data_IF_452711630234
#
_entry.id   IF_452711630234
#
_cell.length_a   1.000
_cell.length_b   1.000
_cell.length_c   1.000
_cell.angle_alpha   90.00
_cell.angle_beta   90.00
_cell.angle_gamma   90.00
#
_symmetry.space_group_name_H-M   'P 1'
#
loop_
_entity.id
_entity.type
_entity.pdbx_description
1 polymer ?
#
# COMPACT_ATOMS: atom_id res chain seq x y z
N UNK A 1 9.47 6.62 -12.92
CA UNK A 1 8.37 5.73 -14.09
C UNK A 1 8.59 5.46 -14.69
N UNK A 2 9.95 5.66 -16.19
CA UNK A 2 10.56 5.04 -16.80
C UNK A 2 10.30 3.57 -16.80
N UNK A 3 11.32 3.36 -15.74
CA UNK A 3 11.91 1.57 -15.23
C UNK A 3 10.15 0.78 -15.78
N UNK A 4 9.16 1.28 -14.61
CA UNK A 4 8.02 0.58 -15.06
C UNK A 4 7.79 0.28 -16.62
N UNK A 5 7.61 1.22 -17.15
CA UNK A 5 7.48 1.22 -18.48
C UNK A 5 8.23 0.08 -19.23
N UNK A 6 9.38 0.42 -18.78
CA UNK A 6 10.52 -0.42 -19.47
C UNK A 6 10.51 -2.07 -19.26
N UNK A 7 9.93 -1.96 -18.22
CA UNK A 7 9.88 -3.45 -17.59
C UNK A 7 8.25 -4.10 -18.43
N UNK A 8 7.16 -3.31 -18.69
CA UNK A 8 6.18 -3.89 -19.19
C UNK A 8 6.48 -3.82 -20.36
N UNK A 9 7.29 -2.77 -21.60
CA UNK A 9 7.67 -3.37 -22.71
C UNK A 9 8.31 -4.77 -22.74
N UNK A 10 9.33 -4.93 -21.92
CA UNK A 10 10.08 -6.55 -21.91
C UNK A 10 9.57 -7.38 -21.78
N UNK A 11 8.52 -7.89 -20.62
CA UNK A 11 7.41 -8.36 -20.00
C UNK A 11 6.22 -9.00 -21.74
N UNK A 12 5.81 -8.09 -22.16
CA UNK A 12 5.38 -8.40 -23.46
C UNK A 12 6.43 -8.65 -24.67
N UNK A 13 7.48 -8.22 -25.25
CA UNK A 13 8.12 -8.71 -25.96
C UNK A 13 8.26 -9.72 -25.51
N UNK A 14 8.76 -10.61 -24.00
CA UNK A 14 9.28 -12.10 -24.01
C UNK A 14 7.42 -12.88 -23.96
N UNK A 15 7.00 -12.51 -23.94
CA UNK A 15 5.29 -13.15 -23.72
C UNK A 15 5.16 -13.55 -23.09
N UNK A 16 5.36 -12.79 -21.62
CA UNK A 16 5.26 -13.12 -20.26
C UNK A 16 3.22 -13.26 -19.84
N UNK A 17 2.72 -13.98 -18.98
CA UNK A 17 1.67 -13.17 -18.56
C UNK A 17 2.12 -12.18 -17.48
N UNK A 18 1.25 -10.71 -18.03
CA UNK A 18 1.42 -9.32 -16.98
C UNK A 18 0.88 -9.58 -15.69
N UNK A 19 -0.35 -10.75 -15.69
CA UNK A 19 -0.41 -11.05 -14.83
C UNK A 19 0.04 -11.43 -13.66
N UNK A 20 0.95 -13.04 -13.63
CA UNK A 20 2.04 -13.37 -13.18
C UNK A 20 3.20 -12.25 -12.88
N UNK A 21 3.70 -11.08 -13.81
CA UNK A 21 4.81 -10.35 -13.70
C UNK A 21 4.11 -9.43 -12.66
N UNK A 22 2.85 -9.09 -12.58
CA UNK A 22 2.41 -7.82 -11.67
C UNK A 22 2.50 -8.79 -10.08
N UNK A 23 1.78 -10.17 -10.40
CA UNK A 23 2.05 -10.91 -8.77
C UNK A 23 3.47 -10.73 -8.25
N UNK A 24 4.29 -10.71 -9.33
CA UNK A 24 5.95 -11.15 -8.40
C UNK A 24 6.38 -9.43 -8.08
N UNK A 25 6.46 -8.17 -9.00
CA UNK A 25 6.01 -6.96 -8.65
C UNK A 25 5.26 -6.26 -7.31
N UNK A 26 4.28 -6.60 -7.34
CA UNK A 26 3.09 -6.40 -5.85
C UNK A 26 4.07 -6.32 -4.60
N UNK A 27 4.28 -7.26 -4.23
CA UNK A 27 5.13 -7.23 -2.79
C UNK A 27 6.68 -6.73 -2.87
N UNK A 28 7.57 -6.47 -3.95
CA UNK A 28 8.89 -6.32 -4.29
C UNK A 28 8.31 -4.60 -4.38
N UNK A 29 7.04 -3.81 -4.87
CA UNK A 29 7.44 -2.60 -4.56
C UNK A 29 7.33 -1.78 -3.02
N UNK A 30 6.53 -2.37 -2.13
CA UNK A 30 6.77 -2.02 -0.45
C UNK A 30 8.05 -2.13 -0.23
N UNK A 31 8.60 -3.07 -0.42
CA UNK A 31 10.36 -3.93 -0.08
C UNK A 31 11.06 -2.75 -0.75
N UNK A 32 11.03 -2.37 -1.55
CA UNK A 32 12.03 -1.12 -2.20
C UNK A 32 11.90 0.00 -1.91
N UNK A 33 10.26 0.38 -1.43
CA UNK A 33 10.18 1.62 -1.08
C UNK A 33 10.88 1.36 0.78
N UNK A 34 10.95 0.18 1.69
CA UNK A 34 11.32 0.39 2.84
C UNK A 34 12.61 0.59 2.70
N UNK A 35 13.25 0.10 1.72
CA UNK A 35 14.95 0.12 1.93
C UNK A 35 15.26 1.57 1.26
N UNK A 36 14.59 2.45 0.52
CA UNK A 36 14.03 3.68 0.35
C UNK A 36 14.70 4.29 1.10
N UNK A 37 13.49 4.27 2.84
CA UNK A 37 13.69 4.88 4.06
C UNK A 37 14.70 5.02 4.67
N UNK A 38 15.24 3.72 4.81
CA UNK A 38 16.66 3.35 5.27
C UNK A 38 17.44 4.59 4.99
N UNK A 39 17.34 5.19 3.46
CA UNK A 39 18.25 6.08 2.90
C UNK A 39 18.02 7.52 3.83
N UNK A 40 16.62 7.88 4.14
CA UNK A 40 16.23 8.98 4.86
C UNK A 40 17.34 8.68 6.39
N UNK A 41 17.06 7.65 6.97
CA UNK A 41 17.69 7.75 8.37
C UNK A 41 18.92 8.32 8.16
N UNK A 42 19.81 7.70 7.17
CA UNK A 42 21.46 7.85 7.12
C UNK A 42 21.45 9.24 6.76
N UNK A 43 20.92 9.67 5.90
CA UNK A 43 21.10 11.44 5.24
C UNK A 43 20.09 12.09 6.57
N UNK A 44 19.48 11.52 8.06
CA UNK A 44 19.08 12.18 8.51
C UNK A 44 17.92 13.18 8.16
N UNK A 45 16.68 13.02 7.81
CA UNK A 45 15.85 14.07 6.40
C UNK A 45 14.81 13.07 6.73
N UNK A 46 13.38 13.96 6.48
CA UNK A 46 11.99 13.42 6.16
C UNK A 46 11.44 13.19 7.77
N UNK A 47 12.02 13.41 8.50
CA UNK A 47 11.11 13.03 10.23
C UNK A 47 10.61 13.62 10.66
N UNK A 48 9.73 13.01 11.60
CA UNK A 48 7.94 13.60 11.78
C UNK A 48 8.36 14.63 13.28
N UNK A 49 7.38 14.71 13.69
CA UNK A 49 7.06 16.18 14.77
C UNK A 49 8.06 15.31 16.05
N UNK A 50 8.29 16.64 16.77
CA UNK A 50 9.14 16.33 18.20
C UNK A 50 8.43 15.70 18.56
N UNK A 51 8.58 14.75 19.64
CA UNK A 51 8.41 14.15 20.53
C UNK A 51 8.63 13.40 22.18
N UNK A 52 8.72 13.24 22.53
CA UNK A 52 9.39 13.00 24.18
C UNK A 52 9.36 11.15 24.15
N UNK A 53 8.67 10.29 23.15
CA UNK A 53 8.11 8.90 23.26
C UNK A 53 10.10 8.29 23.39
N UNK A 54 10.08 7.16 24.19
CA UNK A 54 11.43 6.50 24.35
C UNK A 54 12.45 5.75 22.57
N UNK A 55 11.50 6.03 21.96
CA UNK A 55 11.56 5.68 20.34
C UNK A 55 12.24 6.44 19.88
N UNK A 56 12.08 8.02 20.17
CA UNK A 56 12.18 9.11 19.59
C UNK A 56 13.92 9.26 18.73
N UNK A 57 13.61 9.67 17.18
CA UNK A 57 14.69 9.71 16.47
C UNK A 57 15.91 11.07 17.51
N UNK A 58 17.28 11.28 17.52
CA UNK A 58 17.90 11.96 17.99
C UNK A 58 18.59 12.50 16.38
N UNK A 59 18.73 13.82 16.10
CA UNK A 59 19.45 14.13 14.68
C UNK A 59 20.60 15.22 15.22
N UNK A 60 21.08 14.85 14.57
CA UNK A 60 22.84 15.91 14.64
C UNK A 60 22.52 17.32 14.60
N UNK A 61 23.34 17.92 14.69
CA UNK A 61 22.99 19.54 14.87
C UNK A 61 23.16 20.06 13.60
N UNK A 62 23.77 19.32 12.62
CA UNK A 62 24.17 20.17 11.38
C UNK A 62 23.08 19.36 10.18
N UNK A 63 22.44 18.77 10.17
CA UNK A 63 20.66 18.26 9.88
C UNK A 63 19.59 19.03 10.96
N UNK A 64 19.69 19.53 11.63
CA UNK A 64 18.51 20.41 12.67
C UNK A 64 17.68 21.15 11.65
N UNK A 65 16.49 21.02 11.94
CA UNK A 65 15.84 21.91 11.01
C UNK A 65 15.35 23.44 11.42
N UNK A 66 15.61 24.57 10.72
CA UNK A 66 15.65 25.42 11.43
C UNK A 66 14.06 26.11 12.35
N UNK A 67 14.43 26.80 13.19
CA UNK A 67 13.33 26.91 14.84
C UNK A 67 13.10 25.66 15.85
N UNK A 68 13.99 24.63 15.66
CA UNK A 68 14.11 23.78 17.01
C UNK A 68 15.34 23.78 17.62
N UNK A 69 15.22 23.68 19.15
CA UNK A 69 16.37 23.75 19.90
C UNK A 69 17.25 22.81 19.36
N UNK A 70 18.58 22.79 19.78
CA UNK A 70 19.78 21.55 19.93
C UNK A 70 19.37 20.55 20.89
N UNK A 71 18.80 18.96 20.71
CA UNK A 71 18.73 18.17 21.58
C UNK A 71 17.22 17.75 21.34
N UNK A 72 16.43 18.75 20.59
CA UNK A 72 14.84 18.44 20.16
C UNK A 72 14.71 16.88 19.60
N UNK A 73 14.09 15.85 20.19
CA UNK A 73 13.82 14.65 19.69
C UNK A 73 12.61 14.72 18.37
N UNK A 74 12.70 13.64 17.39
CA UNK A 74 11.64 13.70 16.78
C UNK A 74 11.12 11.99 16.07
N UNK A 75 9.73 12.02 16.06
CA UNK A 75 8.88 11.17 15.31
C UNK A 75 9.85 10.08 14.47
N UNK A 76 10.61 8.77 14.12
CA UNK A 76 11.21 8.12 13.72
C UNK A 76 9.79 8.02 12.57
N UNK A 77 9.63 8.77 11.49
CA UNK A 77 8.94 8.54 10.67
C UNK A 77 9.28 7.47 9.79
N UNK A 78 10.63 6.97 9.35
CA UNK A 78 11.24 6.31 8.55
C UNK A 78 10.68 5.36 8.58
N UNK A 79 10.86 5.09 10.26
CA UNK A 79 11.07 3.37 10.86
C UNK A 79 9.72 3.21 10.38
N UNK A 80 8.66 4.16 10.65
CA UNK A 80 6.79 3.55 10.33
C UNK A 80 6.88 3.40 9.42
N UNK A 81 7.53 4.29 8.25
CA UNK A 81 7.07 3.98 7.12
C UNK A 81 8.05 2.62 6.57
N UNK A 82 9.05 2.26 6.64
CA UNK A 82 9.81 1.14 6.91
C UNK A 82 9.13 -0.21 7.08
N UNK A 83 8.64 0.11 8.63
CA UNK A 83 7.83 -0.78 8.72
C UNK A 83 6.85 -1.86 8.79
N UNK A 84 5.54 -0.46 8.10
CA UNK A 84 4.30 -0.60 7.49
C UNK A 84 4.90 -1.05 5.92
N UNK A 85 5.40 -0.59 5.20
CA UNK A 85 5.95 -1.52 4.36
C UNK A 85 6.24 -2.65 4.43
N UNK A 86 6.74 -3.09 5.00
CA UNK A 86 7.73 -4.67 5.42
C UNK A 86 6.26 -5.14 5.48
N UNK A 87 5.72 -4.46 6.41
CA UNK A 87 3.97 -5.67 7.18
C UNK A 87 3.27 -5.83 6.02
N UNK A 88 3.16 -4.94 4.76
CA UNK A 88 2.22 -4.98 3.93
C UNK A 88 2.93 -5.80 3.05
N UNK A 89 3.98 -6.09 2.66
CA UNK A 89 4.82 -6.79 2.10
C UNK A 89 4.29 -8.30 2.28
N UNK A 90 4.97 -8.19 3.58
CA UNK A 90 4.60 -9.54 3.88
C UNK A 90 2.99 -9.76 4.01
N UNK A 91 2.44 -8.90 4.53
CA UNK A 91 1.03 -9.52 3.97
C UNK A 91 0.20 -9.71 2.46
N UNK A 92 1.25 -9.20 1.79
CA UNK A 92 0.61 -9.11 0.16
C UNK A 92 1.68 -11.19 -0.35
N UNK A 93 2.37 -11.28 0.34
CA UNK A 93 2.99 -12.67 -0.06
C UNK A 93 2.20 -14.01 0.68
N UNK A 94 1.69 -13.49 1.90
CA UNK A 94 1.08 -14.58 2.43
C UNK A 94 -0.27 -14.74 1.56
N UNK A 95 -1.13 -13.46 1.35
CA UNK A 95 -2.25 -13.64 0.92
C UNK A 95 -1.88 -13.92 -0.49
N UNK A 96 -1.11 -13.46 -1.20
CA UNK A 96 -0.77 -13.86 -2.19
C UNK A 96 -0.26 -15.56 -2.54
N UNK A 97 0.26 -16.17 -2.03
CA UNK A 97 0.57 -17.19 -2.07
C UNK A 97 -0.69 -18.68 -1.58
N UNK A 98 -1.42 -17.95 -0.65
CA UNK A 98 -3.02 -18.35 -0.69
C UNK A 98 -3.90 -18.28 -1.88
N UNK A 99 -3.92 -17.09 -2.57
CA UNK A 99 -4.69 -16.76 -3.63
C UNK A 99 -4.66 -16.72 -4.85
N UNK A 100 -3.21 -17.41 -5.08
CA UNK A 100 -2.37 -17.22 -6.80
C UNK A 100 -3.10 -17.67 -7.80
N UNK A 101 -4.22 -18.62 -7.30
CA UNK A 101 -5.33 -20.07 -8.37
C UNK A 101 -6.03 -18.66 -8.86
N UNK A 102 -6.87 -18.32 -7.87
CA UNK A 102 -8.50 -17.81 -7.98
C UNK A 102 -8.99 -16.84 -8.56
N UNK A 103 -8.38 -15.18 -8.32
CA UNK A 103 -8.55 -13.66 -8.36
C UNK A 103 -7.39 -13.50 -8.21
N UNK A 104 -6.32 -12.53 -9.73
CA UNK A 104 -5.65 -11.64 -9.55
C UNK A 104 -5.83 -10.39 -8.99
N UNK A 105 -7.53 -9.54 -9.49
CA UNK A 105 -7.74 -8.46 -8.95
C UNK A 105 -7.56 -8.41 -7.64
N UNK A 106 -8.07 -9.08 -6.49
CA UNK A 106 -7.73 -8.85 -4.94
C UNK A 106 -6.54 -8.90 -4.63
N UNK A 107 -5.44 -8.82 -4.90
CA UNK A 107 -4.13 -8.51 -4.73
C UNK A 107 -3.72 -7.49 -4.87
N UNK A 108 -4.21 -6.84 -6.39
CA UNK A 108 -3.98 -5.31 -6.20
C UNK A 108 -5.00 -4.36 -5.37
N UNK A 109 -6.18 -4.87 -5.49
CA UNK A 109 -6.82 -4.16 -4.49
C UNK A 109 -6.02 -4.28 -2.93
N UNK A 110 -5.64 -5.56 -2.24
CA UNK A 110 -5.26 -5.27 -1.09
C UNK A 110 -3.93 -4.26 -1.25
N UNK A 111 -3.24 -4.33 -2.31
CA UNK A 111 -1.92 -4.08 -2.29
C UNK A 111 -2.14 -1.88 -2.33
N UNK A 112 -3.06 -1.52 -3.27
CA UNK A 112 -3.45 -0.09 -3.21
C UNK A 112 -4.27 0.61 -1.97
N UNK A 113 -5.22 -0.76 -1.49
CA UNK A 113 -5.57 -0.59 0.62
C UNK A 113 -4.77 0.14 1.25
N UNK A 114 -4.02 -1.05 1.41
CA UNK A 114 -3.01 -1.48 2.38
C UNK A 114 -1.60 0.00 2.53
N UNK A 115 -1.19 0.55 0.74
CA UNK A 115 -0.10 1.24 0.96
C UNK A 115 -1.17 2.42 1.04
N UNK A 116 -2.73 2.74 0.42
CA UNK A 116 -3.45 4.12 0.63
C UNK A 116 -3.30 4.13 2.44
N UNK A 117 -3.65 3.65 3.40
CA UNK A 117 -3.55 3.51 4.62
C UNK A 117 -2.50 3.58 5.08
N UNK A 118 -1.51 3.29 4.84
CA UNK A 118 0.38 3.29 5.34
C UNK A 118 0.44 5.05 4.96
N UNK A 119 0.17 5.67 3.97
CA UNK A 119 0.34 6.94 3.41
C UNK A 119 -0.93 7.73 4.40
N UNK A 120 -1.65 7.48 4.61
CA UNK A 120 -2.54 8.21 5.17
C UNK A 120 -2.59 8.13 6.71
N UNK A 121 -2.15 7.27 7.45
CA UNK A 121 -0.93 7.95 9.00
C UNK A 121 0.21 8.01 8.60
N UNK A 122 1.14 7.92 7.94
CA UNK A 122 2.15 8.89 7.88
C UNK A 122 1.87 10.43 7.80
N UNK A 123 1.25 10.69 6.74
CA UNK A 123 0.59 11.81 6.67
C UNK A 123 0.13 12.54 7.52
N UNK A 124 -0.61 11.94 8.42
CA UNK A 124 -0.95 12.72 9.70
C UNK A 124 0.55 12.79 11.07
N UNK A 125 1.23 12.42 10.47
CA UNK A 125 2.66 12.72 11.34
C UNK A 125 3.88 13.80 10.93
N UNK A 126 3.31 14.08 9.90
CA UNK A 126 3.92 15.31 9.21
C UNK A 126 3.60 16.99 9.12
N UNK A 127 4.67 17.67 9.64
CA UNK A 127 4.44 19.38 9.90
C UNK A 127 4.18 19.91 8.51
N UNK A 128 4.67 19.55 7.47
CA UNK A 128 5.40 20.10 6.18
C UNK A 128 3.42 20.98 6.31
N UNK A 129 3.21 22.52 6.05
CA UNK A 129 2.34 23.17 5.49
C UNK A 129 1.88 23.03 3.62
N UNK A 130 1.05 21.65 4.16
CA UNK A 130 0.57 20.77 2.48
C UNK A 130 -0.62 22.29 2.55
N UNK A 131 -1.18 22.32 1.46
CA UNK A 131 -2.80 22.69 0.94
C UNK A 131 -3.81 21.56 1.92
N UNK A 132 -4.03 22.01 2.88
CA UNK A 132 -4.98 21.63 4.02
C UNK A 132 -6.70 22.01 3.78
N UNK A 133 -7.59 21.22 3.28
CA UNK A 133 -8.90 21.33 3.54
C UNK A 133 -9.62 20.68 4.24
N UNK A 134 -10.29 21.37 4.86
CA UNK A 134 -11.41 20.85 6.16
C UNK A 134 -10.78 19.79 7.32
N UNK A 135 -8.99 20.34 7.48
CA UNK A 135 -8.78 19.75 8.23
C UNK A 135 -7.48 18.37 7.74
N UNK A 136 -7.90 17.92 6.77
CA UNK A 136 -7.02 17.25 6.49
C UNK A 136 -6.31 17.30 5.06
N UNK A 137 -5.07 16.75 4.80
CA UNK A 137 -4.39 16.88 3.93
C UNK A 137 -5.00 16.58 2.72
N UNK A 138 -4.15 17.10 1.05
CA UNK A 138 -5.03 16.67 -0.43
C UNK A 138 -4.58 15.14 -0.53
N UNK A 139 -3.31 14.54 -0.10
CA UNK A 139 -2.52 13.10 -0.12
C UNK A 139 -3.37 12.52 0.85
N UNK A 140 -3.76 12.55 2.28
CA UNK A 140 -5.39 11.88 2.82
C UNK A 140 -6.36 11.84 1.87
N UNK A 141 -7.15 12.64 1.62
CA UNK A 141 -8.19 12.71 0.63
C UNK A 141 -8.13 12.01 -0.50
N UNK A 142 -6.86 12.02 -0.93
CA UNK A 142 -6.51 10.66 -2.58
C UNK A 142 -6.41 9.20 -1.73
N UNK A 143 -5.65 9.48 -0.58
CA UNK A 143 -5.77 8.16 -0.29
C UNK A 143 -7.03 7.37 0.20
N UNK A 144 -8.05 8.39 0.90
CA UNK A 144 -9.32 7.99 1.25
C UNK A 144 -9.78 7.28 -0.21
N UNK A 145 -9.61 7.87 -0.46
CA UNK A 145 -10.82 7.74 -2.25
C UNK A 145 -10.17 6.48 -2.84
N UNK A 146 -8.65 6.17 -2.95
CA UNK A 146 -8.11 5.06 -3.92
C UNK A 146 -9.00 3.89 -2.58
N UNK A 147 -8.65 3.85 -0.89
CA UNK A 147 -9.24 3.21 -0.51
C UNK A 147 -10.64 2.64 -0.73
N UNK A 148 -11.54 3.64 -0.41
CA UNK A 148 -12.55 3.34 -0.66
C UNK A 148 -12.84 2.72 -2.53
N UNK A 149 -12.09 3.04 -3.38
CA UNK A 149 -12.21 2.41 -4.67
C UNK A 149 -11.98 0.82 -4.84
N UNK A 150 -10.88 0.37 -3.78
CA UNK A 150 -10.46 -0.48 -3.54
C UNK A 150 -11.73 -1.67 -2.49
N UNK A 151 -12.05 -0.97 -2.01
CA UNK A 151 -13.16 -1.59 -1.10
C UNK A 151 -14.03 -2.16 -1.76
N UNK A 152 -14.35 -0.93 -2.54
CA UNK A 152 -15.91 -1.43 -3.35
C UNK A 152 -15.72 -2.54 -4.62
N UNK A 153 -14.48 -2.35 -4.79
CA UNK A 153 -14.02 -3.78 -5.65
C UNK A 153 -13.96 -4.76 -5.17
N UNK A 154 -13.25 -5.19 -3.77
CA UNK A 154 -13.53 -6.20 -3.16
C UNK A 154 -14.54 -6.76 -3.24
N UNK A 155 -15.59 -5.61 -2.69
CA UNK A 155 -17.20 -5.99 -2.09
C UNK A 155 -17.47 -6.65 -3.09
N UNK A 156 -17.91 -5.27 -4.34
CA UNK A 156 -18.66 -6.42 -5.96
C UNK A 156 -17.82 -7.38 -6.59
N UNK A 157 -16.34 -8.11 -6.91
CA UNK A 157 -15.81 -9.32 -6.88
C UNK A 157 -16.30 -10.57 -5.51
N UNK A 158 -16.22 -9.99 -4.40
CA UNK A 158 -17.17 -10.88 -3.67
C UNK A 158 -18.50 -11.63 -3.62
N UNK A 159 -19.15 -10.66 -3.97
CA UNK A 159 -20.72 -10.75 -4.76
C UNK A 159 -20.84 -11.53 -5.80
N UNK A 160 -19.72 -11.18 -6.72
CA UNK A 160 -19.86 -11.90 -7.99
C UNK A 160 -19.04 -13.24 -7.83
N UNK A 161 -18.10 -13.43 -7.21
CA UNK A 161 -18.00 -15.18 -6.79
C UNK A 161 -19.30 -16.02 -5.92
N UNK A 162 -19.55 -14.90 -4.97
CA UNK A 162 -21.06 -15.55 -4.47
C UNK A 162 -22.26 -16.16 -5.52
N UNK A 163 -22.18 -15.92 -6.49
CA UNK A 163 -23.34 -15.53 -7.77
C UNK A 163 -22.46 -16.77 -8.75
N UNK A 164 -21.51 -17.06 -8.93
CA UNK A 164 -21.04 -17.57 -9.96
C UNK A 164 -21.33 -19.72 -8.78
N UNK A 165 -21.19 -19.26 -7.84
CA UNK A 165 -20.97 -20.12 -6.86
C UNK A 165 -22.91 -21.11 -6.36
N UNK A 166 -23.85 -20.29 -7.32
CA UNK A 166 -25.32 -20.92 -6.61
C UNK A 166 -25.22 -21.46 -8.40
N UNK A 167 -25.86 -22.77 -8.33
CA UNK A 167 -25.63 -23.64 -9.55
C UNK A 167 -26.86 -23.26 -9.92
N UNK A 168 -27.90 -22.94 -10.81
CA UNK A 168 -28.79 -22.39 -11.58
C UNK A 168 -29.54 -23.96 -11.02
N UNK A 169 -30.64 -23.45 -10.62
CA UNK A 169 -31.27 -24.91 -9.88
C UNK A 169 -32.40 -25.34 -11.22
N UNK A 170 -31.82 -25.59 -12.92
CA UNK A 170 -32.52 -25.73 -13.23
C UNK A 170 -32.52 -27.00 -14.16
N UNK A 171 -32.99 -27.75 -13.15
CA UNK A 171 -33.25 -29.42 -13.16
C UNK A 171 -34.01 -30.10 -12.21
N UNK A 172 -35.33 -29.47 -12.37
CA UNK A 172 -36.53 -30.54 -11.38
C UNK A 172 -37.70 -30.30 -11.65
N UNK A 173 -38.04 -29.19 -13.16
CA UNK A 173 -39.36 -28.95 -13.57
C UNK A 173 -40.03 -30.11 -14.65
N UNK A 174 -38.70 -31.05 -15.53
CA UNK A 174 -39.02 -31.75 -16.80
C UNK A 174 -38.95 -33.28 -16.40
N UNK A 175 -39.28 -34.15 -15.12
CA UNK A 175 -39.75 -34.83 -14.98
C UNK A 175 -41.62 -35.16 -14.23
N UNK A 176 -42.09 -34.88 -15.21
CA UNK A 176 -43.56 -35.21 -15.07
C UNK A 176 -43.36 -36.76 -15.65
N UNK A 177 -43.76 -37.80 -15.10
CA UNK A 177 -43.73 -39.51 -15.20
C UNK A 177 -45.12 -38.93 -15.92
N UNK A 178 -45.05 -39.83 -17.33
CA UNK A 178 -46.48 -40.29 -17.51
C UNK A 178 -47.27 -41.47 -16.76
#
# INVERSE_FOLDING_TARGET
MLGAIVGVMVAKKRNMDIGQMLWAVAPALPVAQSIGRLGNWWNQELFGRPTTLPWALKIDAEHMPDGYAPGTLFHPTFLYEATWNLALAALLVVLGRRMMTSRPGRLLALYVGGYGLGRFWVEGLRIDPAKSGGGLRLNQWVAIAMMAGCLIYLLVDMRRAKNISQPNDYRQEDVQPN
#
